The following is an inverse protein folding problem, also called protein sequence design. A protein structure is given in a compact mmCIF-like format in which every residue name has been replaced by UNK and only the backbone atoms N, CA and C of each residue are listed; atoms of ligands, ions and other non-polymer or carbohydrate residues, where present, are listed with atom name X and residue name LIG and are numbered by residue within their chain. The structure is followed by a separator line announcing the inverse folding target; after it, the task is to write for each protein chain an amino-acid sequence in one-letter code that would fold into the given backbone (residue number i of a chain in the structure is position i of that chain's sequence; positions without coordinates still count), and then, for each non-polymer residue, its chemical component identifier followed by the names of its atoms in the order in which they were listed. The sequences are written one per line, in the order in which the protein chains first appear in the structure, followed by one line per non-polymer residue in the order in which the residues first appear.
data_IF_501150980441
#
_entry.id   IF_501150980441
#
_cell.length_a   1.000
_cell.length_b   1.000
_cell.length_c   1.000
_cell.angle_alpha   90.00
_cell.angle_beta   90.00
_cell.angle_gamma   90.00
#
_symmetry.space_group_name_H-M   'P 1'
#
loop_
_entity.id
_entity.type
_entity.pdbx_description
1 polymer ?
#
# COMPACT_ATOMS: atom_id res chain seq x y z
N UNK A 1 -28.23 -15.44 -23.86
CA UNK A 1 -26.80 -15.03 -24.80
C UNK A 1 -26.64 -13.96 -23.62
N UNK A 2 -25.72 -14.03 -22.77
CA UNK A 2 -25.27 -13.17 -21.95
C UNK A 2 -24.34 -12.41 -22.61
N UNK A 3 -24.29 -11.18 -22.52
CA UNK A 3 -23.51 -10.68 -23.56
C UNK A 3 -22.19 -10.00 -22.81
N UNK A 4 -21.03 -10.20 -22.44
CA UNK A 4 -19.98 -10.03 -21.90
C UNK A 4 -19.39 -8.48 -22.31
N UNK A 5 -19.32 -7.52 -21.10
CA UNK A 5 -19.33 -6.06 -21.58
C UNK A 5 -18.09 -5.85 -21.76
N UNK A 6 -17.45 -5.62 -22.91
CA UNK A 6 -15.66 -5.43 -22.64
C UNK A 6 -15.50 -4.33 -22.20
N UNK A 7 -16.39 -3.42 -21.55
CA UNK A 7 -16.03 -2.02 -20.92
C UNK A 7 -15.52 -2.28 -19.70
N UNK A 8 -16.20 -3.56 -18.60
CA UNK A 8 -15.74 -4.06 -17.73
C UNK A 8 -14.15 -4.87 -17.58
N UNK A 9 -13.79 -5.14 -18.73
CA UNK A 9 -12.50 -5.95 -18.55
C UNK A 9 -11.74 -5.01 -18.38
N UNK A 10 -11.71 -3.77 -19.67
CA UNK A 10 -10.62 -2.84 -19.46
C UNK A 10 -10.73 -1.73 -18.49
N UNK A 11 -11.63 -1.54 -17.52
CA UNK A 11 -12.04 -1.14 -16.05
C UNK A 11 -11.08 -1.90 -15.25
N UNK A 12 -10.93 -3.38 -14.85
CA UNK A 12 -10.36 -4.16 -13.86
C UNK A 12 -9.03 -3.96 -13.99
N UNK A 13 -8.55 -3.80 -15.55
CA UNK A 13 -6.88 -4.03 -15.97
C UNK A 13 -6.17 -2.62 -15.32
N UNK A 14 -7.15 -1.48 -15.67
CA UNK A 14 -6.51 -0.39 -15.66
C UNK A 14 -6.78 -0.08 -13.81
N UNK A 15 -7.67 -0.58 -13.27
CA UNK A 15 -6.91 -0.75 -12.04
C UNK A 15 -6.18 -1.64 -11.16
N UNK A 16 -6.10 -2.61 -11.99
CA UNK A 16 -4.28 -3.61 -11.54
C UNK A 16 -3.74 -2.93 -11.31
N UNK A 17 -3.41 -1.99 -13.01
CA UNK A 17 -1.64 -1.42 -13.16
C UNK A 17 -1.78 -0.65 -12.61
N UNK A 18 -3.08 0.16 -11.96
CA UNK A 18 -2.79 1.06 -11.27
C UNK A 18 -2.10 1.02 -9.42
N UNK A 19 -2.75 -0.04 -9.21
CA UNK A 19 -2.57 -0.83 -7.96
C UNK A 19 -0.71 -1.74 -8.10
N UNK A 20 -0.46 -2.10 -8.81
CA UNK A 20 0.78 -2.63 -8.94
C UNK A 20 2.18 -1.45 -9.22
N UNK A 21 1.78 -0.43 -9.90
CA UNK A 21 2.36 0.54 -9.88
C UNK A 21 2.81 1.41 -8.60
N UNK A 22 1.46 1.58 -7.96
CA UNK A 22 1.62 1.82 -6.36
C UNK A 22 2.44 1.63 -5.85
N UNK A 23 2.38 -0.34 -5.93
CA UNK A 23 3.55 -0.97 -5.15
C UNK A 23 4.53 -0.65 -5.42
N UNK A 24 4.89 -1.05 -6.90
CA UNK A 24 6.34 -0.36 -7.23
C UNK A 24 6.85 0.70 -6.89
N UNK A 25 6.41 1.84 -6.67
CA UNK A 25 6.16 2.93 -6.59
C UNK A 25 7.07 2.95 -5.33
N UNK A 26 6.07 2.42 -4.39
CA UNK A 26 6.42 2.32 -3.05
C UNK A 26 7.55 1.40 -2.42
N UNK A 27 7.39 0.73 -2.95
CA UNK A 27 8.59 -0.86 -2.91
C UNK A 27 10.07 -0.04 -3.37
N UNK A 28 10.20 0.73 -4.57
CA UNK A 28 11.08 1.29 -5.18
C UNK A 28 11.46 2.57 -3.78
N UNK A 29 10.93 3.20 -3.34
CA UNK A 29 11.43 4.49 -2.68
C UNK A 29 11.51 4.30 -1.10
N UNK A 30 10.71 2.78 -0.85
CA UNK A 30 11.31 2.17 0.20
C UNK A 30 12.44 1.67 0.62
N UNK A 31 13.17 0.89 -0.68
CA UNK A 31 14.36 0.54 -0.71
C UNK A 31 15.29 1.92 -1.04
N UNK A 32 14.87 2.71 -1.72
CA UNK A 32 15.97 3.90 -1.98
C UNK A 32 16.24 4.34 -0.14
N UNK A 33 14.98 4.55 0.79
CA UNK A 33 14.85 5.00 1.51
C UNK A 33 15.37 4.56 2.84
N UNK A 34 15.39 3.54 2.69
CA UNK A 34 16.12 2.08 3.88
C UNK A 34 17.89 1.83 3.62
N UNK A 35 17.91 2.09 2.61
CA UNK A 35 19.97 2.00 1.75
C UNK A 35 20.01 3.40 1.97
N UNK A 36 19.24 4.92 2.03
CA UNK A 36 19.53 6.68 2.85
C UNK A 36 19.81 6.28 4.59
N UNK A 37 19.04 5.66 5.01
CA UNK A 37 18.81 5.65 6.28
C UNK A 37 19.84 4.48 6.82
N UNK A 38 20.34 3.90 6.40
CA UNK A 38 21.52 2.88 6.80
C UNK A 38 22.42 3.15 6.45
N UNK A 39 23.09 3.86 5.31
CA UNK A 39 24.64 4.45 5.32
C UNK A 39 24.89 5.89 5.18
N UNK A 40 23.23 6.98 5.39
CA UNK A 40 23.86 8.27 5.41
C UNK A 40 23.09 8.65 6.45
N UNK A 41 22.23 8.26 7.46
CA UNK A 41 21.63 9.12 8.51
C UNK A 41 21.97 8.27 9.57
N UNK A 42 21.88 7.35 9.66
CA UNK A 42 22.50 6.66 10.99
C UNK A 42 23.40 7.31 11.76
N UNK A 43 24.62 8.47 11.67
CA UNK A 43 25.66 9.17 12.31
C UNK A 43 25.03 10.44 12.32
N UNK A 44 24.27 10.70 11.51
CA UNK A 44 23.74 12.26 11.89
C UNK A 44 22.20 12.43 12.57
N UNK A 45 21.58 11.62 12.76
CA UNK A 45 20.28 11.60 13.70
C UNK A 45 20.45 10.87 14.97
N UNK A 46 19.45 12.01 15.76
CA UNK A 46 19.62 10.92 17.33
C UNK A 46 18.85 9.67 17.42
N UNK A 47 19.16 8.43 17.95
CA UNK A 47 18.80 7.03 17.91
C UNK A 47 16.94 7.08 17.85
N UNK A 48 16.24 7.98 18.21
CA UNK A 48 14.39 8.27 18.65
C UNK A 48 14.58 8.30 16.73
N UNK A 49 15.03 9.21 16.18
CA UNK A 49 14.19 9.68 14.96
C UNK A 49 14.91 8.53 13.96
N UNK A 50 16.36 8.06 13.72
CA UNK A 50 16.18 6.48 13.41
C UNK A 50 15.05 5.59 13.62
N UNK A 51 14.92 5.28 14.73
CA UNK A 51 14.10 4.19 14.91
C UNK A 51 12.62 4.76 14.21
N UNK A 52 12.21 6.09 14.22
CA UNK A 52 10.62 6.18 13.84
C UNK A 52 11.09 6.21 11.65
N UNK A 53 11.92 6.63 11.68
CA UNK A 53 12.78 6.13 9.64
C UNK A 53 12.60 5.05 9.74
N UNK A 54 13.31 4.20 10.19
CA UNK A 54 13.41 2.65 10.56
C UNK A 54 12.20 1.94 10.34
N UNK A 55 11.52 2.19 10.97
CA UNK A 55 9.92 2.03 11.12
C UNK A 55 8.98 2.41 9.84
N UNK A 56 8.88 3.81 9.02
CA UNK A 56 8.55 4.10 8.07
C UNK A 56 9.34 3.10 7.09
N UNK A 57 10.44 2.73 6.63
CA UNK A 57 10.64 2.12 5.65
C UNK A 57 10.17 0.68 5.91
N UNK A 58 9.89 0.02 6.79
CA UNK A 58 9.30 -1.05 6.99
C UNK A 58 8.12 -1.07 7.11
N UNK A 59 7.56 -0.42 7.27
CA UNK A 59 5.59 -0.41 7.08
C UNK A 59 5.59 0.16 5.45
N UNK A 60 6.24 0.95 5.12
CA UNK A 60 6.25 0.73 3.79
C UNK A 60 6.40 0.16 2.40
N UNK A 61 7.81 -0.82 2.68
CA UNK A 61 8.05 -2.04 2.22
C UNK A 61 6.61 -3.27 2.17
N UNK A 62 6.39 -3.11 3.74
CA UNK A 62 5.27 -4.07 3.96
C UNK A 62 4.09 -4.10 3.37
N UNK A 63 3.98 -2.60 3.04
CA UNK A 63 2.41 -2.21 2.29
C UNK A 63 2.32 -2.07 0.63
N UNK A 64 3.75 -2.06 0.39
CA UNK A 64 4.48 -1.93 -1.06
C UNK A 64 3.53 -3.44 -1.73
N UNK A 65 4.10 -4.33 -0.66
CA UNK A 65 3.84 -5.92 -1.11
C UNK A 65 2.49 -6.52 -1.01
N UNK A 66 1.45 -5.56 0.07
CA UNK A 66 0.16 -5.42 0.29
C UNK A 66 -0.47 -5.25 -0.90
N UNK A 67 -0.13 -4.01 -1.62
CA UNK A 67 -0.65 -3.22 -2.98
C UNK A 67 -0.50 -4.46 -3.87
N UNK A 68 0.46 -4.94 -4.17
CA UNK A 68 0.90 -6.19 -5.29
C UNK A 68 -0.08 -7.37 -5.20
N UNK A 69 0.18 -8.07 -3.93
CA UNK A 69 -0.98 -9.12 -3.41
C UNK A 69 -2.79 -8.62 -3.15
N UNK A 70 -2.72 -7.27 -3.01
CA UNK A 70 -3.82 -6.57 -3.51
C UNK A 70 -4.54 -6.60 -5.17
N UNK A 71 -3.30 -6.46 -5.60
CA UNK A 71 -3.53 -6.08 -7.17
C UNK A 71 -4.05 -7.67 -7.67
N UNK A 72 -3.16 -8.70 -7.33
CA UNK A 72 -3.72 -10.21 -7.79
C UNK A 72 -5.00 -10.80 -7.19
N UNK A 73 -5.49 -10.13 -5.97
CA UNK A 73 -6.72 -10.87 -5.25
C UNK A 73 -8.07 -10.15 -6.28
N UNK A 74 -7.29 -8.60 -6.79
CA UNK A 74 -8.58 -8.19 -7.53
C UNK A 74 -8.80 -8.48 -9.06
N UNK A 75 -7.67 -8.97 -9.49
CA UNK A 75 -6.96 -9.39 -10.72
C UNK A 75 -8.01 -10.82 -11.05
N UNK A 76 -7.99 -11.42 -9.74
CA UNK A 76 -8.43 -13.09 -10.04
C UNK A 76 -10.21 -12.88 -9.34
N UNK A 77 -10.29 -12.09 -8.17
CA UNK A 77 -11.70 -11.87 -7.71
C UNK A 77 -12.05 -10.40 -7.77
N UNK A 78 -12.72 -9.72 -9.05
CA UNK A 78 -12.69 -8.15 -9.21
C UNK A 78 -14.36 -7.74 -8.13
N UNK A 79 -13.88 -6.95 -7.08
CA UNK A 79 -14.69 -6.78 -6.39
C UNK A 79 -14.11 -5.43 -5.92
N UNK A 80 -15.38 -4.43 -5.15
CA UNK A 80 -15.06 -3.12 -4.55
C UNK A 80 -14.44 -3.46 -3.65
N UNK A 81 -14.23 -4.12 -2.80
CA UNK A 81 -13.13 -4.55 -1.17
C UNK A 81 -12.23 -4.70 -1.66
N UNK A 82 -11.55 -5.38 -2.24
CA UNK A 82 -10.47 -5.59 -2.84
C UNK A 82 -9.73 -4.12 -3.30
N UNK A 83 -10.65 -3.11 -4.11
CA UNK A 83 -10.14 -1.88 -4.47
C UNK A 83 -9.67 -1.03 -2.76
N UNK A 84 -11.07 -1.04 -2.19
CA UNK A 84 -10.82 -0.85 -1.01
C UNK A 84 -10.12 -0.98 -0.28
N UNK A 85 -9.23 -2.23 0.05
CA UNK A 85 -8.33 -2.16 0.45
C UNK A 85 -7.27 -1.88 0.35
N UNK A 86 -6.82 -1.87 -1.23
CA UNK A 86 -5.97 -1.12 -1.45
C UNK A 86 -5.78 0.24 -1.42
N UNK A 87 -6.87 1.05 -1.92
CA UNK A 87 -6.86 2.44 -1.45
C UNK A 87 -6.28 2.49 0.17
N UNK A 88 -6.91 1.90 1.30
CA UNK A 88 -6.45 1.84 2.45
C UNK A 88 -4.82 1.55 2.72
N UNK A 89 -4.47 0.68 1.94
CA UNK A 89 -2.96 0.49 1.74
C UNK A 89 -2.02 1.85 1.14
N UNK A 90 -2.85 2.04 0.35
CA UNK A 90 -2.03 3.44 -0.31
C UNK A 90 -2.13 4.99 0.05
N UNK A 91 -3.36 5.08 1.03
CA UNK A 91 -3.49 6.12 1.66
C UNK A 91 -2.60 6.11 3.32
N UNK A 92 -2.74 4.77 3.67
CA UNK A 92 -2.11 4.26 4.93
C UNK A 92 -0.70 4.32 4.69
N UNK A 93 -0.41 4.04 3.46
CA UNK A 93 1.44 4.01 3.14
C UNK A 93 1.92 5.69 3.21
N UNK A 94 1.04 6.79 2.83
CA UNK A 94 1.23 8.00 2.74
C UNK A 94 1.64 8.37 3.69
N UNK A 95 -0.10 7.91 4.76
CA UNK A 95 -0.44 9.16 6.00
C UNK A 95 1.04 8.60 7.18
N UNK A 96 1.68 7.27 7.36
CA UNK A 96 2.11 6.51 8.26
C UNK A 96 3.48 6.77 7.75
N UNK A 97 3.78 6.26 6.90
CA UNK A 97 5.17 6.33 6.62
C UNK A 97 5.65 7.47 6.47
N UNK A 98 5.10 8.74 5.43
CA UNK A 98 4.99 9.64 5.41
C UNK A 98 5.37 10.63 6.46
N UNK A 99 4.38 10.71 7.22
CA UNK A 99 4.59 11.32 8.26
C UNK A 99 6.04 11.13 9.09
N UNK A 100 6.16 9.67 9.47
CA UNK A 100 7.34 9.23 10.23
C UNK A 100 8.76 9.23 9.50
N UNK A 101 8.58 9.45 8.14
CA UNK A 101 9.87 10.11 7.46
C UNK A 101 9.98 12.00 8.07
N UNK A 102 8.70 12.78 7.48
CA UNK A 102 8.40 13.88 8.17
C UNK A 102 9.43 14.31 9.16
N UNK A 103 8.69 13.59 10.35
CA UNK A 103 9.42 13.17 11.65
C UNK A 103 10.66 13.28 11.63
N UNK A 104 11.03 12.30 11.36
CA UNK A 104 12.41 11.97 11.18
C UNK A 104 13.79 12.68 10.41
N UNK A 105 13.01 13.20 9.80
CA UNK A 105 14.24 14.30 8.98
C UNK A 105 14.01 16.46 9.08
N UNK A 106 12.54 15.94 9.42
CA UNK A 106 12.28 18.05 9.49
C UNK A 106 12.20 18.18 10.97
N UNK A 107 12.29 16.91 11.68
CA UNK A 107 11.83 17.08 13.52
C UNK A 107 10.74 18.26 13.36
N UNK A 108 9.71 17.59 13.46
CA UNK A 108 8.33 18.28 13.18
C UNK A 108 7.68 17.35 14.00
N UNK A 109 6.86 17.47 15.29
CA UNK A 109 6.43 17.17 15.81
C UNK A 109 4.48 16.71 15.25
N UNK A 110 4.21 18.05 15.11
CA UNK A 110 2.78 17.44 14.25
C UNK A 110 2.36 16.68 13.34
N UNK A 111 3.01 16.69 12.92
CA UNK A 111 2.79 15.35 11.36
C UNK A 111 2.98 14.22 12.05
N UNK A 112 3.76 14.01 13.07
CA UNK A 112 3.05 12.80 13.79
C UNK A 112 1.67 12.26 13.81
N UNK A 113 0.63 13.01 14.26
CA UNK A 113 -0.85 13.36 14.65
C UNK A 113 -1.19 12.33 13.08
N UNK A 114 -0.71 12.58 12.07
CA UNK A 114 -1.30 11.46 11.20
C UNK A 114 -0.75 10.37 11.16
N UNK A 115 -0.19 10.12 12.16
CA UNK A 115 1.02 8.40 11.70
C UNK A 115 -0.46 7.62 12.30
N UNK A 116 -1.10 7.70 13.40
CA UNK A 116 -2.59 6.60 13.83
C UNK A 116 -3.46 6.56 12.41
N UNK A 117 -3.78 7.59 11.86
CA UNK A 117 -4.66 7.63 11.26
C UNK A 117 -4.33 6.65 9.73
N UNK A 118 -2.72 7.40 9.28
CA UNK A 118 -2.21 5.95 8.70
C UNK A 118 -2.74 4.04 8.90
N UNK A 119 -2.15 4.18 10.01
CA UNK A 119 -2.11 2.89 10.84
C UNK A 119 -3.51 2.13 10.55
N UNK A 120 -4.14 3.06 11.34
CA UNK A 120 -5.82 2.39 11.21
C UNK A 120 -6.21 2.38 9.65
N UNK A 121 -5.83 3.23 8.52
CA UNK A 121 -5.47 2.66 6.76
C UNK A 121 -4.91 1.14 6.71
N UNK A 122 -3.83 1.43 7.52
CA UNK A 122 -3.37 -0.34 7.46
C UNK A 122 -3.99 -1.78 7.97
N UNK A 123 -5.23 -1.35 9.46
CA UNK A 123 -5.31 -2.23 9.68
C UNK A 123 -7.17 -2.81 8.63
N UNK A 124 -7.81 -1.68 8.48
CA UNK A 124 -8.95 -1.42 7.37
C UNK A 124 -8.39 -2.17 5.88
N UNK A 125 -7.06 -2.04 5.92
CA UNK A 125 -6.65 -2.00 4.77
C UNK A 125 -6.36 -3.94 4.27
N UNK A 126 -5.62 -4.75 5.44
CA UNK A 126 -5.65 -6.35 5.83
C UNK A 126 -7.05 -6.87 6.01
N UNK A 127 -7.69 -6.19 7.15
CA UNK A 127 -8.97 -6.39 7.33
C UNK A 127 -10.00 -6.25 5.91
N UNK A 128 -9.78 -5.71 4.87
CA UNK A 128 -10.78 -5.83 3.58
C UNK A 128 -9.91 -6.69 2.63
N UNK A 129 -8.84 -6.58 2.79
CA UNK A 129 -8.12 -7.62 1.75
C UNK A 129 -8.49 -9.02 2.32
N UNK A 130 -8.62 -9.50 3.23
CA UNK A 130 -9.20 -10.64 4.12
C UNK A 130 -10.56 -11.31 3.43
N UNK A 131 -11.51 -10.11 3.66
CA UNK A 131 -12.97 -10.27 3.23
C UNK A 131 -12.85 -10.44 1.99
N UNK A 132 -12.20 -9.37 1.25
CA UNK A 132 -12.47 -9.91 -0.31
C UNK A 132 -11.98 -11.25 -0.58
N UNK A 133 -10.87 -11.72 -0.07
CA UNK A 133 -10.68 -13.46 -0.22
C UNK A 133 -11.57 -14.30 0.31
N UNK A 134 -12.06 -14.14 1.39
CA UNK A 134 -12.77 -15.13 2.14
C UNK A 134 -14.38 -15.35 1.13
N UNK A 135 -15.07 -13.60 1.04
CA UNK A 135 -15.98 -13.12 -0.02
C UNK A 135 -16.21 -13.66 -1.24
N UNK A 136 -15.00 -14.13 -2.01
CA UNK A 136 -14.74 -14.15 -3.40
C UNK A 136 -15.67 -15.40 -3.86
N UNK A 137 -16.34 -14.69 -4.77
CA UNK A 137 -16.70 -15.66 -6.05
C UNK A 137 -15.85 -15.49 -7.44
N UNK A 138 -15.21 -16.74 -8.10
CA UNK A 138 -13.77 -17.09 -9.38
C UNK A 138 -14.88 -16.28 -10.06
N UNK A 139 -14.01 -15.47 -10.70
CA UNK A 139 -14.32 -14.30 -12.39
C UNK A 139 -14.48 -15.96 -13.25
N UNK A 140 -15.77 -15.95 -13.38
CA UNK A 140 -15.82 -16.58 -15.01
C UNK A 140 -15.35 -16.57 -15.79
N UNK A 141 -14.59 -16.88 -16.40
CA UNK A 141 -13.83 -16.87 -17.71
C UNK A 141 -14.91 -16.30 -18.68
N UNK A 142 -14.35 -15.88 -19.61
CA UNK A 142 -15.14 -15.13 -20.81
C UNK A 142 -15.04 -16.34 -21.70
N UNK A 143 -14.99 -17.14 -21.80
CA UNK A 143 -14.96 -17.95 -23.15
C UNK A 143 -13.03 -17.92 -23.32
N UNK A 144 -12.66 -19.78 -23.42
CA UNK A 144 -11.57 -20.05 -24.00
C UNK A 144 -12.52 -20.51 -25.78
#
# INVERSE_FOLDING_TARGET
MIRSDPDAGASVESRVRWLAVAGAVFALTGVAAGAFGAHALKSWLPPQRIAAFDTAVRYQGLHALALFATAWVFQTWPGRVALAAGACFAAGTLLFCGSLYALALLDEPWVGILTPIGGIGFLGGWTLLAIAIVKSKKRKDPVR
#
